data_IF_419803774340
#
_entry.id   IF_419803774340
#
_cell.length_a   1.000
_cell.length_b   1.000
_cell.length_c   1.000
_cell.angle_alpha   90.00
_cell.angle_beta   90.00
_cell.angle_gamma   90.00
#
_symmetry.space_group_name_H-M   'P 1'
#
loop_
_entity.id
_entity.type
_entity.pdbx_description
1 polymer ?
#
# COMPACT_ATOMS: atom_id res chain seq x y z
N UNK A 1 21.70 -31.27 1.87
CA UNK A 1 21.85 -30.18 0.58
C UNK A 1 21.67 -30.19 -0.95
N UNK A 2 20.36 -30.13 -0.63
CA UNK A 2 19.19 -29.96 -1.38
C UNK A 2 18.13 -28.96 -1.64
N UNK A 3 17.94 -28.20 -0.50
CA UNK A 3 16.94 -26.95 -0.27
C UNK A 3 17.61 -25.76 -0.46
N UNK A 4 18.48 -25.42 -1.22
CA UNK A 4 18.52 -23.93 -0.98
C UNK A 4 18.47 -23.17 -2.98
N UNK A 5 18.23 -24.48 -3.83
CA UNK A 5 18.38 -23.90 -4.96
C UNK A 5 16.82 -23.29 -5.85
N UNK A 6 15.65 -23.48 -4.59
CA UNK A 6 14.19 -22.85 -5.19
C UNK A 6 14.54 -21.08 -4.37
N UNK A 7 14.98 -21.16 -3.28
CA UNK A 7 15.25 -19.72 -2.77
C UNK A 7 15.74 -18.20 -4.01
N UNK A 8 17.03 -19.10 -4.80
CA UNK A 8 17.67 -17.89 -6.07
C UNK A 8 16.96 -18.14 -6.92
N UNK A 9 15.92 -18.79 -7.10
CA UNK A 9 15.30 -18.82 -8.71
C UNK A 9 13.99 -17.84 -8.18
N UNK A 10 13.73 -17.71 -7.28
CA UNK A 10 12.45 -16.32 -6.65
C UNK A 10 13.62 -14.52 -6.77
N UNK A 11 14.65 -14.56 -6.46
CA UNK A 11 15.16 -13.61 -6.48
C UNK A 11 15.47 -13.18 -7.85
N UNK A 12 14.93 -14.18 -9.19
CA UNK A 12 15.34 -13.71 -10.55
C UNK A 12 14.43 -13.02 -10.67
N UNK A 13 13.13 -13.06 -10.59
CA UNK A 13 11.75 -12.42 -11.00
C UNK A 13 11.22 -11.35 -10.48
N UNK A 14 11.83 -10.68 -9.67
CA UNK A 14 11.26 -9.40 -9.15
C UNK A 14 12.46 -8.50 -8.62
N UNK A 15 12.71 -7.17 -9.39
CA UNK A 15 13.57 -5.74 -9.21
C UNK A 15 13.66 -5.67 -7.74
N UNK A 16 13.44 -6.79 -7.22
CA UNK A 16 13.60 -6.74 -5.15
C UNK A 16 15.21 -5.49 -5.19
N UNK A 17 14.80 -4.11 -4.60
CA UNK A 17 15.60 -3.02 -3.90
C UNK A 17 16.60 -4.41 -2.95
N UNK A 18 18.06 -4.19 -2.72
CA UNK A 18 18.65 -4.73 -1.89
C UNK A 18 18.82 -4.81 -0.34
N UNK A 19 17.74 -4.02 -0.03
CA UNK A 19 17.40 -3.74 1.46
C UNK A 19 15.96 -4.77 1.47
N UNK A 20 14.91 -4.78 0.20
CA UNK A 20 13.73 -5.41 0.43
C UNK A 20 14.11 -7.07 0.57
N UNK A 21 15.36 -7.48 0.34
CA UNK A 21 15.65 -8.74 -0.24
C UNK A 21 16.38 -8.91 1.43
N UNK A 22 17.26 -8.03 2.13
CA UNK A 22 17.83 -8.24 3.65
C UNK A 22 16.48 -8.34 4.51
N UNK A 23 15.62 -7.79 4.23
CA UNK A 23 13.74 -7.83 5.19
C UNK A 23 13.50 -9.30 4.91
N UNK A 24 12.92 -10.14 3.84
CA UNK A 24 12.52 -10.76 3.25
C UNK A 24 12.85 -11.88 3.90
N UNK A 25 14.92 -11.59 4.24
CA UNK A 25 15.85 -12.79 4.24
C UNK A 25 15.85 -12.84 5.82
N UNK A 26 15.23 -11.69 6.93
CA UNK A 26 15.03 -11.36 8.28
C UNK A 26 13.67 -11.87 8.53
N UNK A 27 12.87 -12.42 7.38
CA UNK A 27 11.46 -12.27 7.62
C UNK A 27 10.89 -11.34 8.31
N UNK A 28 10.81 -10.42 7.58
CA UNK A 28 10.05 -8.86 7.47
C UNK A 28 9.61 -8.96 6.41
N UNK A 29 8.54 -7.53 6.03
CA UNK A 29 7.87 -7.31 4.47
C UNK A 29 7.56 -5.50 5.50
N UNK A 30 7.14 -5.20 4.07
CA UNK A 30 6.40 -3.78 4.43
C UNK A 30 5.20 -3.95 3.25
N UNK A 31 4.24 -3.21 4.14
CA UNK A 31 3.07 -2.68 4.06
C UNK A 31 2.09 -1.54 4.24
N UNK A 32 1.51 -1.31 3.28
CA UNK A 32 0.93 0.26 3.53
C UNK A 32 -0.30 -0.09 3.25
N UNK A 33 -1.03 1.55 3.56
CA UNK A 33 -2.42 1.63 3.52
C UNK A 33 -2.70 3.40 3.19
N UNK A 34 -3.44 3.76 1.98
CA UNK A 34 -3.62 5.13 2.10
C UNK A 34 -4.48 5.77 3.60
N UNK A 35 -3.38 6.97 3.81
CA UNK A 35 -3.94 7.87 5.37
C UNK A 35 -4.28 8.97 4.44
N UNK A 36 -4.11 9.07 3.31
CA UNK A 36 -4.79 10.89 2.73
C UNK A 36 -4.71 10.71 1.34
N UNK A 37 -5.60 11.52 0.35
CA UNK A 37 -6.12 11.43 -0.90
C UNK A 37 -6.09 13.15 -0.91
N UNK A 38 -5.07 13.82 -2.40
CA UNK A 38 -4.79 14.84 -2.76
C UNK A 38 -5.99 15.33 -3.82
N UNK A 39 -6.70 16.29 -3.80
CA UNK A 39 -7.25 16.08 -5.20
C UNK A 39 -7.38 17.52 -6.10
N UNK A 40 -7.37 17.65 -7.01
CA UNK A 40 -7.08 18.50 -7.77
C UNK A 40 -8.83 19.78 -8.39
N UNK A 41 -9.65 18.73 -7.48
CA UNK A 41 -11.31 19.05 -7.98
C UNK A 41 -11.72 18.89 -8.68
N UNK A 42 -12.82 18.28 -8.62
CA UNK A 42 -13.75 18.40 -9.91
C UNK A 42 -15.38 18.35 -9.70
N UNK A 43 -16.02 18.99 -10.51
CA UNK A 43 -17.47 19.09 -9.71
C UNK A 43 -18.18 19.24 -8.82
N UNK A 44 -18.08 18.42 -7.80
CA UNK A 44 -18.88 18.74 -6.50
C UNK A 44 -17.77 18.66 -5.40
N UNK A 45 -16.43 17.72 -5.11
CA UNK A 45 -15.61 17.86 -5.09
C UNK A 45 -14.51 18.64 -4.58
N UNK A 46 -14.16 19.53 -3.93
CA UNK A 46 -13.40 21.03 -3.24
C UNK A 46 -11.78 20.37 -4.19
N UNK A 47 -11.28 20.96 -4.20
CA UNK A 47 -9.86 21.05 -4.06
C UNK A 47 -9.05 20.82 -2.72
N UNK A 48 -7.97 20.11 -2.46
CA UNK A 48 -7.81 19.61 -1.16
C UNK A 48 -6.94 18.56 -1.03
N UNK A 49 -6.90 18.42 0.72
CA UNK A 49 -6.11 16.95 1.11
C UNK A 49 -7.43 16.67 2.00
N UNK A 50 -7.21 14.90 1.65
CA UNK A 50 -8.44 14.57 2.64
C UNK A 50 -7.56 13.06 3.46
N UNK A 51 -7.97 13.31 4.87
CA UNK A 51 -7.28 11.69 5.61
C UNK A 51 -8.47 10.92 4.77
N UNK A 52 -8.31 9.72 4.90
CA UNK A 52 -9.23 8.92 4.34
C UNK A 52 -10.12 8.66 5.81
N UNK A 53 -9.25 8.59 7.27
CA UNK A 53 -10.42 8.05 8.30
C UNK A 53 -11.37 9.72 8.16
N UNK A 54 -11.43 10.39 7.26
CA UNK A 54 -11.94 11.91 7.73
C UNK A 54 -13.21 12.38 6.17
N UNK A 55 -12.97 11.35 5.47
CA UNK A 55 -13.77 11.13 4.05
C UNK A 55 -15.19 10.97 4.44
N UNK A 56 -16.06 12.14 3.97
CA UNK A 56 -17.45 11.93 4.51
C UNK A 56 -18.26 11.31 3.22
N UNK A 57 -19.66 11.13 3.56
CA UNK A 57 -20.21 10.34 2.21
C UNK A 57 -20.52 11.19 0.87
N UNK A 58 -20.20 12.31 0.92
CA UNK A 58 -19.85 13.32 -0.24
C UNK A 58 -18.82 13.33 -0.78
N UNK A 59 -17.62 12.70 -0.10
CA UNK A 59 -16.23 12.28 -0.94
C UNK A 59 -16.28 10.83 -0.93
N UNK A 60 -16.94 9.95 -0.64
CA UNK A 60 -16.63 8.52 -0.96
C UNK A 60 -16.56 8.12 -2.29
N UNK A 61 -16.68 8.83 -3.05
CA UNK A 61 -16.27 8.80 -4.98
C UNK A 61 -14.94 8.83 -4.78
N UNK A 62 -13.75 9.58 -3.86
CA UNK A 62 -13.22 9.16 -3.74
C UNK A 62 -11.99 7.70 -3.62
N UNK A 63 -13.12 6.99 -2.73
CA UNK A 63 -12.49 5.67 -2.36
C UNK A 63 -13.07 4.90 -3.28
N UNK A 64 -12.11 3.97 -4.41
CA UNK A 64 -12.51 2.58 -5.09
C UNK A 64 -12.88 1.85 -4.01
N UNK A 65 -13.38 0.47 -5.28
CA UNK A 65 -13.45 -0.95 -4.35
C UNK A 65 -11.77 -1.55 -3.98
N UNK A 66 -11.45 -2.17 -3.15
CA UNK A 66 -10.48 -2.53 -2.48
C UNK A 66 -9.45 -1.37 -2.44
N UNK A 67 -9.49 -0.19 -2.09
CA UNK A 67 -8.77 0.69 -1.30
C UNK A 67 -7.95 0.41 -0.20
N UNK A 68 -6.76 0.27 0.19
CA UNK A 68 -5.88 -0.56 1.23
C UNK A 68 -6.15 1.26 1.94
N UNK A 69 -6.94 1.19 3.28
CA UNK A 69 -7.32 2.05 4.19
C UNK A 69 -7.35 1.11 5.57
N UNK A 70 -6.20 0.27 5.91
CA UNK A 70 -6.15 -0.11 6.68
C UNK A 70 -5.45 0.88 7.84
N UNK A 71 -5.74 0.76 8.89
CA UNK A 71 -4.88 1.55 9.94
C UNK A 71 -3.76 0.70 11.15
N UNK A 72 -3.02 1.54 11.53
CA UNK A 72 -2.04 1.01 13.05
C UNK A 72 -2.97 -0.13 13.99
N UNK A 73 -4.02 0.73 14.21
CA UNK A 73 -4.98 -0.07 15.06
C UNK A 73 -5.41 -1.64 14.89
N UNK A 74 -5.72 -1.55 13.60
CA UNK A 74 -6.20 -2.72 12.46
C UNK A 74 -4.94 -3.69 13.25
N UNK A 75 -3.79 -3.61 12.81
CA UNK A 75 -2.66 -4.46 12.79
C UNK A 75 -2.11 -4.51 14.73
N UNK A 76 -2.78 -3.58 15.65
CA UNK A 76 -2.33 -3.86 17.16
C UNK A 76 -3.80 -4.64 17.47
N UNK A 77 -4.77 -4.88 16.92
CA UNK A 77 -6.40 -5.49 17.64
C UNK A 77 -5.34 -6.52 16.58
N UNK A 78 -5.23 -6.52 16.06
CA UNK A 78 -4.93 -8.70 14.99
C UNK A 78 -3.88 -8.96 15.94
N UNK A 79 -2.75 -8.29 16.64
CA UNK A 79 -1.84 -8.86 17.27
C UNK A 79 -0.59 -8.80 16.33
N UNK A 80 -0.61 -8.10 15.04
CA UNK A 80 0.59 -8.07 14.22
C UNK A 80 1.46 -6.99 14.73
N UNK A 81 2.91 -7.50 14.87
CA UNK A 81 3.91 -6.17 15.41
C UNK A 81 4.26 -5.64 14.24
N UNK A 82 4.39 -4.30 14.62
CA UNK A 82 5.09 -3.03 13.62
C UNK A 82 6.47 -3.11 14.52
N UNK A 83 7.69 -3.09 13.48
CA UNK A 83 8.84 -3.10 13.37
C UNK A 83 9.64 -1.50 13.06
N UNK A 84 8.89 -1.11 12.40
CA UNK A 84 8.85 0.27 11.82
C UNK A 84 7.73 0.96 10.97
N UNK A 85 7.50 1.95 10.85
CA UNK A 85 6.87 2.85 10.57
C UNK A 85 7.57 3.92 9.90
N UNK A 86 6.85 3.70 8.42
CA UNK A 86 7.63 5.32 7.26
C UNK A 86 6.27 5.73 6.93
N UNK A 87 6.68 6.53 5.91
CA UNK A 87 5.63 6.90 5.35
C UNK A 87 6.03 7.22 3.46
N UNK A 88 5.32 7.08 2.65
CA UNK A 88 5.16 6.85 1.31
C UNK A 88 4.16 8.50 0.82
N UNK A 89 4.83 8.53 -0.32
CA UNK A 89 3.28 9.36 -1.75
C UNK A 89 3.46 8.38 -2.67
N UNK A 90 2.35 8.37 -3.56
CA UNK A 90 2.33 7.87 -4.97
C UNK A 90 1.89 9.43 -5.80
N UNK A 91 2.26 9.77 -6.73
CA UNK A 91 2.09 10.75 -7.51
C UNK A 91 1.32 10.08 -8.72
N UNK A 92 -0.38 10.29 -8.92
CA UNK A 92 -1.36 10.05 -9.68
C UNK A 92 -1.25 10.74 -11.59
N UNK A 93 -0.09 10.48 -11.90
CA UNK A 93 -0.12 10.51 -13.04
C UNK A 93 -1.02 10.14 -14.30
N UNK A 94 -0.76 8.87 -14.33
CA UNK A 94 -1.58 7.99 -15.14
C UNK A 94 -2.46 7.04 -14.32
N UNK A 95 -3.79 6.54 -14.81
CA UNK A 95 -4.45 5.70 -13.87
C UNK A 95 -3.66 4.64 -13.41
N UNK A 96 -4.42 4.36 -11.68
CA UNK A 96 -3.72 3.81 -11.06
C UNK A 96 -4.82 3.18 -10.43
N UNK A 97 -4.87 1.52 -10.61
CA UNK A 97 -5.35 0.47 -9.90
C UNK A 97 -5.17 0.09 -9.13
N UNK A 98 -5.49 -0.86 -7.70
CA UNK A 98 -5.45 -0.94 -6.87
C UNK A 98 -5.63 -3.06 -7.52
N UNK A 99 -6.38 -3.07 -8.48
CA UNK A 99 -6.82 -5.04 -8.61
C UNK A 99 -6.44 -4.19 -10.43
N UNK A 100 -6.13 -5.90 -10.97
CA UNK A 100 -5.38 -6.00 -11.83
C UNK A 100 -7.06 -6.36 -12.59
N UNK A 101 -7.25 -5.58 -13.92
CA UNK A 101 -8.65 -6.07 -14.77
C UNK A 101 -9.86 -5.69 -14.14
N UNK A 102 -9.85 -4.52 -12.74
CA UNK A 102 -10.91 -4.35 -12.14
C UNK A 102 -10.79 -2.62 -12.15
N UNK A 103 -11.78 -2.31 -13.06
CA UNK A 103 -11.98 -0.58 -13.20
C UNK A 103 -12.70 0.03 -12.14
N UNK A 104 -13.42 -0.24 -11.05
CA UNK A 104 -13.59 0.04 -9.68
C UNK A 104 -12.40 0.00 -9.08
N UNK A 105 -11.69 -0.56 -9.01
CA UNK A 105 -10.43 -0.12 -8.17
C UNK A 105 -9.24 0.87 -8.65
N UNK A 106 -10.06 1.53 -9.73
CA UNK A 106 -9.21 2.51 -9.86
C UNK A 106 -8.92 3.95 -9.13
N UNK A 107 -7.88 4.73 -8.98
CA UNK A 107 -8.30 6.00 -8.14
C UNK A 107 -9.08 7.16 -9.19
N UNK A 108 -9.94 7.79 -9.10
CA UNK A 108 -10.88 8.56 -9.56
C UNK A 108 -9.46 9.84 -10.22
N UNK A 109 -9.37 10.23 -11.75
CA UNK A 109 -8.85 11.11 -12.20
C UNK A 109 -8.49 12.30 -11.68
N UNK A 110 -9.30 12.69 -10.52
CA UNK A 110 -9.27 14.10 -9.80
C UNK A 110 -8.69 14.14 -8.87
N UNK A 111 -8.16 12.65 -8.26
CA UNK A 111 -6.89 12.46 -7.23
C UNK A 111 -5.68 12.78 -8.29
N UNK A 112 -4.81 13.37 -7.31
CA UNK A 112 -3.62 13.54 -8.11
C UNK A 112 -1.97 13.10 -7.05
N UNK A 113 -2.83 12.96 -5.96
CA UNK A 113 -1.64 12.50 -4.75
C UNK A 113 -2.12 11.16 -4.20
N UNK A 114 -1.81 10.44 -3.57
CA UNK A 114 -1.91 9.99 -2.50
C UNK A 114 -0.70 9.40 -1.36
N UNK A 115 -1.52 9.63 0.12
CA UNK A 115 -0.13 9.46 0.63
C UNK A 115 -0.40 8.28 1.85
N UNK A 116 0.84 7.52 2.35
CA UNK A 116 0.49 6.20 2.63
C UNK A 116 1.70 6.14 4.09
N UNK A 117 0.38 5.83 4.98
CA UNK A 117 0.84 4.82 6.06
C UNK A 117 1.81 3.79 5.91
N UNK A 118 3.09 3.71 5.84
CA UNK A 118 3.92 2.01 5.64
C UNK A 118 4.46 1.85 6.82
N UNK A 119 4.20 0.14 7.15
CA UNK A 119 4.62 -0.50 8.34
C UNK A 119 5.33 -1.83 7.66
N UNK A 120 6.42 -1.78 8.90
CA UNK A 120 7.17 -2.89 8.57
C UNK A 120 7.20 -3.99 9.98
N UNK A 121 6.26 -5.39 8.90
CA UNK A 121 5.64 -6.22 9.76
C UNK A 121 6.39 -7.70 9.58
N UNK A 122 6.06 -8.56 10.08
CA UNK A 122 6.35 -10.41 9.78
C UNK A 122 5.91 -10.76 8.26
N UNK A 123 6.62 -11.07 7.64
CA UNK A 123 6.40 -11.86 6.48
C UNK A 123 5.06 -12.72 6.47
N UNK A 124 4.71 -13.64 8.10
CA UNK A 124 4.04 -14.69 8.33
C UNK A 124 2.44 -14.32 8.57
N UNK A 125 2.82 -12.57 8.38
CA UNK A 125 1.25 -11.93 8.77
C UNK A 125 1.02 -11.05 7.94
N UNK A 126 1.48 -11.11 6.88
CA UNK A 126 1.28 -10.80 5.24
C UNK A 126 -0.43 -10.88 5.11
N UNK A 127 -0.71 -11.77 5.39
CA UNK A 127 -1.85 -12.42 4.71
C UNK A 127 -3.14 -11.95 5.87
N UNK A 128 -2.87 -11.58 7.10
CA UNK A 128 -3.57 -11.30 8.42
C UNK A 128 -3.45 -9.83 7.52
N UNK A 129 -3.03 -8.77 7.21
CA UNK A 129 -2.74 -7.85 7.03
C UNK A 129 -3.28 -7.37 5.79
N UNK A 130 -3.23 -8.24 4.62
CA UNK A 130 -3.81 -7.92 3.19
C UNK A 130 -5.96 -8.21 3.86
N UNK A 131 -6.14 -9.21 4.70
CA UNK A 131 -7.47 -8.72 4.92
C UNK A 131 -8.03 -8.04 6.22
N UNK A 132 -6.96 -6.78 6.46
CA UNK A 132 -7.36 -5.96 6.80
C UNK A 132 -7.12 -4.93 6.15
N UNK A 133 -6.89 -5.05 4.82
CA UNK A 133 -7.03 -3.88 3.89
C UNK A 133 -5.58 -2.91 4.12
N UNK A 134 -4.51 -3.72 4.25
CA UNK A 134 -3.03 -3.49 3.55
C UNK A 134 -2.50 -4.11 2.27
N UNK A 135 -1.69 -3.50 1.47
CA UNK A 135 -1.42 -4.04 0.78
C UNK A 135 0.00 -4.04 0.91
N UNK A 136 0.55 -5.19 0.30
CA UNK A 136 2.14 -5.93 -0.03
C UNK A 136 2.53 -4.79 -0.89
N UNK A 137 4.27 -4.13 -0.24
CA UNK A 137 4.99 -3.82 -1.57
C UNK A 137 5.42 -4.75 -2.20
N UNK A 138 5.46 -6.04 -1.78
CA UNK A 138 6.03 -6.83 -2.89
C UNK A 138 4.76 -7.81 -3.18
N UNK A 139 3.91 -7.90 -4.64
CA UNK A 139 2.56 -8.18 -4.99
C UNK A 139 2.49 -10.07 -5.34
N UNK A 140 4.55 -10.34 -5.14
CA UNK A 140 4.64 -11.85 -5.94
C UNK A 140 4.15 -12.61 -5.00
N UNK A 141 3.83 -12.65 -3.51
CA UNK A 141 3.78 -13.82 -2.65
C UNK A 141 2.30 -14.05 -2.12
N UNK A 142 1.83 -12.79 -2.64
CA UNK A 142 -0.41 -12.68 -2.55
C UNK A 142 -0.64 -13.38 -3.40
N UNK A 143 -0.56 -13.86 -4.36
CA UNK A 143 -1.35 -14.29 -5.62
C UNK A 143 -1.20 -14.33 -6.86
N UNK A 144 -0.84 -13.08 -7.09
CA UNK A 144 -0.86 -11.80 -8.34
C UNK A 144 -1.96 -11.42 -8.28
N UNK A 145 -2.73 -10.97 -7.43
CA UNK A 145 -4.21 -10.45 -7.68
C UNK A 145 -3.75 -8.24 -7.39
N UNK A 146 -2.82 -8.26 -6.92
CA UNK A 146 -2.63 -6.84 -6.25
C UNK A 146 -1.47 -6.48 -7.78
N UNK A 147 -1.29 -5.01 -7.96
CA UNK A 147 -0.69 -4.61 -8.60
C UNK A 147 0.77 -4.32 -8.31
N UNK A 148 1.95 -4.12 -8.48
CA UNK A 148 2.74 -3.77 -7.93
C UNK A 148 2.07 -2.12 -7.90
N UNK A 149 2.78 -1.68 -6.77
CA UNK A 149 2.58 -0.31 -6.56
C UNK A 149 4.16 0.54 -6.05
N UNK A 150 5.15 1.26 -6.98
CA UNK A 150 6.07 1.82 -6.70
C UNK A 150 6.03 3.41 -5.82
N UNK A 151 5.92 3.26 -4.83
CA UNK A 151 6.15 5.37 -3.65
C UNK A 151 7.36 5.50 -3.65
N UNK A 152 7.41 6.72 -3.42
CA UNK A 152 8.29 7.47 -2.80
C UNK A 152 8.05 7.65 -1.18
N UNK A 153 9.59 7.64 -0.89
CA UNK A 153 9.52 7.83 0.67
C UNK A 153 9.27 9.49 0.95
N UNK A 154 8.66 9.29 2.19
CA UNK A 154 8.41 10.79 2.56
C UNK A 154 8.63 11.39 4.07
N UNK A 155 8.65 12.02 4.65
CA UNK A 155 8.74 12.82 5.43
C UNK A 155 7.34 12.50 6.17
N UNK A 156 7.08 11.78 7.24
CA UNK A 156 5.41 11.90 7.61
C UNK A 156 4.95 13.15 8.11
N UNK A 157 5.47 14.09 8.38
CA UNK A 157 5.25 15.46 8.83
C UNK A 157 4.87 16.23 6.87
N UNK A 158 4.99 15.24 5.79
CA UNK A 158 4.94 15.93 4.86
C UNK A 158 3.18 15.59 4.45
N UNK A 159 3.18 14.41 5.22
CA UNK A 159 1.48 13.86 5.24
C UNK A 159 0.73 15.11 5.80
N UNK A 160 -0.79 15.20 5.76
CA UNK A 160 -1.41 16.30 6.00
C UNK A 160 -1.48 15.38 7.23
#
# INVERSE_FOLDING_TARGET
MKKAVALFALLALVGCDEDDVKDILQGKTTVFAVSDVTVNGSGSVPVGNYKVSEITPELQSLIPEGFPDGTEADLDNAGIGTDGTSCGQIVVADELCFEKDNPNSCVPSDVTKLGLAVYKIDLSDIKTAANLDFYPTLAAELGGLFVQIEYEDINCSALN
#
